data_IF_509785158918
#
_entry.id   IF_509785158918
#
_cell.length_a   1.000
_cell.length_b   1.000
_cell.length_c   1.000
_cell.angle_alpha   90.00
_cell.angle_beta   90.00
_cell.angle_gamma   90.00
#
_symmetry.space_group_name_H-M   'P 1'
#
loop_
_entity.id
_entity.type
_entity.pdbx_description
1 polymer ?
#
# COMPACT_ATOMS: atom_id res chain seq x y z
N UNK A 1 -13.75 8.31 -0.01
CA UNK A 1 -14.16 7.28 0.48
C UNK A 1 -12.93 6.37 1.33
N UNK A 2 -13.29 6.85 2.64
CA UNK A 2 -11.92 5.78 3.56
C UNK A 2 -12.60 4.86 4.56
N UNK A 3 -11.15 3.53 4.03
CA UNK A 3 -11.51 2.29 3.95
C UNK A 3 -10.83 1.79 5.67
N UNK A 4 -11.20 1.02 6.30
CA UNK A 4 -10.08 -0.21 7.61
C UNK A 4 -8.85 -0.75 6.77
N UNK A 5 -8.15 -0.70 7.05
CA UNK A 5 -6.97 -1.57 7.20
C UNK A 5 -6.73 -2.57 5.95
N UNK A 6 -7.99 -3.55 6.83
CA UNK A 6 -8.78 -4.87 5.83
C UNK A 6 -9.58 -4.20 4.66
N UNK A 7 -10.44 -3.71 4.47
CA UNK A 7 -10.94 -3.15 3.04
C UNK A 7 -10.05 -2.42 1.90
N UNK A 8 -8.99 -1.81 2.90
CA UNK A 8 -7.61 -0.89 1.54
C UNK A 8 -6.83 -2.42 1.27
N UNK A 9 -6.34 -3.60 2.26
CA UNK A 9 -6.10 -4.50 1.64
C UNK A 9 -6.81 -5.35 0.71
N UNK A 10 -7.60 -5.84 0.80
CA UNK A 10 -8.77 -5.91 -0.18
C UNK A 10 -8.65 -5.98 -1.29
N UNK A 11 -9.18 -4.36 -1.43
CA UNK A 11 -9.09 -3.54 -2.44
C UNK A 11 -8.37 -3.49 -3.50
N UNK A 12 -6.64 -3.49 -3.33
CA UNK A 12 -5.52 -3.78 -3.65
C UNK A 12 -5.12 -5.32 -3.53
N UNK A 13 -5.78 -6.06 -3.32
CA UNK A 13 -5.43 -7.83 -3.49
C UNK A 13 -4.43 -8.16 -2.71
N UNK A 14 -3.84 -7.02 -1.62
CA UNK A 14 -2.66 -7.63 -0.89
C UNK A 14 -2.80 -7.98 0.06
N UNK A 15 -2.29 -9.14 0.83
CA UNK A 15 -2.12 -9.52 2.46
C UNK A 15 -2.18 -8.20 3.07
N UNK A 16 -3.56 -8.67 4.75
CA UNK A 16 -3.17 -8.01 5.34
C UNK A 16 -2.07 -7.27 6.12
N UNK A 17 -0.99 -8.34 6.33
CA UNK A 17 0.21 -8.10 6.73
C UNK A 17 1.02 -7.58 6.29
N UNK A 18 1.39 -7.82 4.82
CA UNK A 18 2.14 -7.21 3.76
C UNK A 18 1.55 -5.64 3.64
N UNK A 19 0.46 -5.38 3.67
CA UNK A 19 -0.53 -4.26 3.56
C UNK A 19 -0.02 -3.08 4.65
N UNK A 20 0.21 -3.61 5.80
CA UNK A 20 0.84 -2.93 7.13
C UNK A 20 2.11 -2.48 7.14
N UNK A 21 2.77 -3.93 6.53
CA UNK A 21 4.42 -3.30 6.64
C UNK A 21 4.39 -2.90 5.48
N UNK A 22 4.30 -2.59 4.51
CA UNK A 22 4.32 -1.58 3.13
C UNK A 22 4.03 0.19 3.60
N UNK A 23 2.85 -0.26 4.00
CA UNK A 23 2.56 1.60 4.28
C UNK A 23 3.29 1.85 5.54
N UNK A 24 4.08 1.03 6.69
CA UNK A 24 4.70 1.26 7.37
C UNK A 24 6.00 2.01 7.01
N UNK A 25 6.51 1.26 5.36
CA UNK A 25 7.55 1.74 4.91
C UNK A 25 7.16 3.12 4.18
N UNK A 26 6.19 3.43 3.80
CA UNK A 26 5.60 4.59 2.81
C UNK A 26 5.66 5.68 3.59
N UNK A 27 5.30 5.38 5.14
CA UNK A 27 5.24 6.42 6.14
C UNK A 27 6.37 7.09 6.39
N UNK A 28 7.34 6.06 6.45
CA UNK A 28 8.61 6.40 6.77
C UNK A 28 9.52 7.32 5.51
N UNK A 29 8.98 6.43 4.45
CA UNK A 29 9.52 7.78 3.31
C UNK A 29 8.57 8.89 3.40
N UNK A 30 8.21 9.29 4.00
CA UNK A 30 7.29 10.80 3.96
C UNK A 30 5.99 11.13 3.48
N UNK A 31 5.65 9.40 2.69
CA UNK A 31 4.37 9.48 2.15
C UNK A 31 3.27 9.10 3.25
N UNK A 32 2.08 9.82 3.44
CA UNK A 32 1.22 9.69 4.85
C UNK A 32 -0.04 9.30 3.09
N UNK A 33 -0.55 8.01 3.44
CA UNK A 33 -1.93 7.35 2.79
C UNK A 33 -2.87 7.52 3.22
N UNK A 34 -2.95 7.66 5.12
CA UNK A 34 -3.78 7.77 5.77
C UNK A 34 -4.64 8.93 5.51
N UNK A 35 -6.12 8.48 6.20
CA UNK A 35 -6.97 9.89 6.24
C UNK A 35 -6.72 10.31 7.29
N UNK A 36 -7.58 11.66 7.06
CA UNK A 36 -6.94 12.69 7.92
C UNK A 36 -7.74 12.19 9.69
N UNK A 37 -7.04 12.96 10.61
CA UNK A 37 -7.10 11.77 11.81
C UNK A 37 -8.65 12.73 12.45
N UNK A 38 -8.88 13.33 11.95
CA UNK A 38 -10.25 14.14 12.41
C UNK A 38 -11.63 13.36 11.73
N UNK A 39 -11.15 12.56 10.76
CA UNK A 39 -12.23 11.70 9.93
C UNK A 39 -11.96 10.12 10.37
N UNK A 40 -11.03 10.21 11.80
CA UNK A 40 -11.06 8.64 11.97
C UNK A 40 -12.05 8.49 13.47
N UNK A 41 -13.27 7.38 12.69
CA UNK A 41 -14.16 7.57 13.71
C UNK A 41 -13.59 6.59 15.05
N UNK A 42 -12.22 6.24 14.95
CA UNK A 42 -12.08 5.54 16.16
C UNK A 42 -10.18 6.09 16.28
N UNK A 43 -10.01 7.41 17.58
CA UNK A 43 -8.17 7.05 16.71
C UNK A 43 -7.66 6.26 17.32
N UNK A 44 -7.87 4.58 17.85
CA UNK A 44 -7.41 3.33 17.34
C UNK A 44 -7.29 3.22 16.19
N UNK A 45 -8.29 3.36 15.41
CA UNK A 45 -8.25 2.55 13.73
C UNK A 45 -8.28 3.49 12.77
N UNK A 46 -7.37 3.43 12.43
CA UNK A 46 -6.39 4.27 11.54
C UNK A 46 -7.43 3.89 9.88
N UNK A 47 -7.43 4.96 9.46
CA UNK A 47 -8.29 4.98 7.76
C UNK A 47 -7.93 5.30 7.06
N UNK A 48 -7.86 5.07 5.85
CA UNK A 48 -6.92 4.95 4.55
C UNK A 48 -7.66 5.50 3.73
N UNK A 49 -7.24 6.30 3.08
CA UNK A 49 -7.65 6.94 1.43
C UNK A 49 -7.79 6.15 0.43
N UNK A 50 -8.90 5.47 0.32
CA UNK A 50 -9.23 4.71 -1.29
C UNK A 50 -8.49 4.77 -2.94
N UNK A 51 -8.42 6.42 -2.81
CA UNK A 51 -7.59 6.49 -4.30
C UNK A 51 -6.08 6.97 -4.22
N UNK A 52 -5.82 6.99 -2.33
CA UNK A 52 -3.93 6.77 -2.47
C UNK A 52 -3.47 5.66 -2.41
N UNK A 53 -4.26 4.62 -1.68
CA UNK A 53 -4.31 3.10 -1.69
C UNK A 53 -3.91 2.46 -2.91
N UNK A 54 -4.89 2.97 -3.92
CA UNK A 54 -5.04 2.52 -5.00
C UNK A 54 -3.85 3.05 -5.80
N UNK A 55 -3.42 4.37 -5.68
CA UNK A 55 -2.53 4.66 -6.12
C UNK A 55 -0.95 4.33 -5.69
N UNK A 56 -0.96 4.20 -5.17
CA UNK A 56 0.22 3.11 -4.11
C UNK A 56 0.42 2.03 -4.93
N UNK A 57 -0.82 1.11 -4.65
CA UNK A 57 -0.81 -0.60 -5.16
C UNK A 57 -0.56 -0.14 -6.53
N UNK A 58 -0.71 0.21 -7.49
CA UNK A 58 -0.52 0.22 -8.80
C UNK A 58 1.14 0.65 -9.14
N UNK A 59 1.75 1.68 -8.18
CA UNK A 59 2.73 2.05 -8.15
C UNK A 59 3.96 0.89 -7.82
N UNK A 60 3.22 -0.08 -6.83
CA UNK A 60 3.96 -1.10 -5.89
C UNK A 60 3.70 -2.22 -7.00
N UNK A 61 3.06 -2.59 -8.19
CA UNK A 61 3.22 -3.78 -8.80
C UNK A 61 4.00 -3.09 -10.08
N UNK A 62 4.32 -1.98 -10.83
CA UNK A 62 5.07 -1.47 -11.42
C UNK A 62 6.16 -1.94 -11.06
N UNK A 63 7.02 -1.70 -9.50
CA UNK A 63 7.98 -2.05 -8.74
C UNK A 63 8.23 -3.36 -9.50
N UNK A 64 7.50 -3.85 -8.90
CA UNK A 64 7.67 -5.75 -8.70
C UNK A 64 7.71 -6.55 -10.36
N UNK A 65 6.79 -5.95 -11.45
CA UNK A 65 7.10 -6.23 -12.16
C UNK A 65 8.63 -5.85 -13.29
N UNK A 66 9.20 -4.76 -13.02
CA UNK A 66 10.01 -4.64 -13.26
C UNK A 66 11.24 -5.29 -12.49
N UNK A 67 11.13 -5.76 -11.40
CA UNK A 67 12.26 -6.53 -11.05
C UNK A 67 12.10 -8.11 -11.32
N UNK A 68 10.68 -8.62 -11.74
CA UNK A 68 10.93 -9.95 -11.63
C UNK A 68 11.65 -10.07 -13.07
N UNK A 69 11.05 -9.06 -14.69
CA UNK A 69 11.70 -8.68 -15.70
C UNK A 69 13.69 -8.94 -15.53
N UNK A 70 14.12 -8.05 -14.56
CA UNK A 70 15.73 -7.71 -14.57
C UNK A 70 16.50 -9.13 -14.04
N UNK A 71 15.54 -9.42 -12.91
CA UNK A 71 15.88 -11.18 -12.47
C UNK A 71 16.30 -12.26 -13.55
N UNK A 72 15.09 -12.38 -14.67
CA UNK A 72 15.33 -13.12 -15.95
C UNK A 72 16.16 -12.78 -17.07
N UNK A 73 16.68 -11.77 -16.72
CA UNK A 73 17.44 -11.58 -17.71
C UNK A 73 19.22 -11.36 -17.27
N UNK A 74 19.17 -11.62 -15.62
CA UNK A 74 20.48 -12.20 -14.98
C UNK A 74 21.04 -13.96 -15.23
N UNK A 75 19.30 -13.96 -15.17
CA UNK A 75 19.73 -15.88 -14.64
C UNK A 75 20.02 -16.51 -16.30
N UNK A 76 19.99 -15.67 -17.34
CA UNK A 76 19.94 -16.37 -19.11
C UNK A 76 21.19 -15.89 -19.49
N UNK A 77 22.54 -15.32 -18.58
CA UNK A 77 23.52 -14.92 -19.22
C UNK A 77 24.56 -16.05 -18.26
#
# INVERSE_FOLDING_TARGET
>A
MYLTTSQAAERVGVPKDQFRSAMSKERKNGKEFHAPREEWTDGRTPLWDEQKVVAWAKARKKRKKRKKEKEKEKDAD
#
